data_IF_666316516684
#
_entry.id   IF_666316516684
#
_cell.length_a   1.000
_cell.length_b   1.000
_cell.length_c   1.000
_cell.angle_alpha   90.00
_cell.angle_beta   90.00
_cell.angle_gamma   90.00
#
_symmetry.space_group_name_H-M   'P 1'
#
loop_
_entity.id
_entity.type
_entity.pdbx_description
1 polymer ?
#
# COMPACT_ATOMS: atom_id res chain seq x y z
N UNK A 1 8.31 6.09 6.81
CA UNK A 1 8.81 5.18 5.51
C UNK A 1 8.19 4.28 5.14
N UNK A 2 8.49 4.58 3.84
CA UNK A 2 7.77 2.93 2.97
C UNK A 2 8.64 2.06 2.79
N UNK A 3 8.02 0.91 2.92
CA UNK A 3 8.76 -0.58 2.73
C UNK A 3 8.74 -0.96 1.47
N UNK A 4 9.79 -0.51 0.18
CA UNK A 4 9.51 -0.83 -1.01
C UNK A 4 9.59 -1.93 -1.34
N UNK A 5 10.10 -2.92 -0.85
CA UNK A 5 10.22 -4.45 -0.56
C UNK A 5 8.58 -5.48 -0.92
N UNK A 6 8.01 -4.50 0.28
CA UNK A 6 6.31 -5.15 0.60
C UNK A 6 5.45 -4.45 -0.65
N UNK A 7 5.90 -3.31 -1.90
CA UNK A 7 5.14 -2.77 -2.84
C UNK A 7 5.30 -3.22 -4.05
N UNK A 8 4.38 -3.60 -5.08
CA UNK A 8 4.81 -3.95 -6.38
C UNK A 8 5.83 -3.18 -6.85
N UNK A 9 6.30 -3.97 -7.68
CA UNK A 9 7.43 -2.56 -8.31
C UNK A 9 6.94 -1.51 -9.42
N UNK A 10 6.03 -1.95 -9.80
CA UNK A 10 4.69 -0.94 -10.54
C UNK A 10 4.47 -0.09 -10.21
N UNK A 11 4.16 -0.13 -8.68
CA UNK A 11 3.71 0.68 -7.47
C UNK A 11 4.41 2.01 -7.53
N UNK A 12 5.75 1.95 -7.20
CA UNK A 12 6.85 2.52 -6.57
C UNK A 12 6.93 3.93 -7.47
N UNK A 13 7.34 4.06 -8.44
CA UNK A 13 7.31 5.35 -9.92
C UNK A 13 6.22 6.57 -9.05
N UNK A 14 5.25 5.47 -8.79
CA UNK A 14 3.65 6.50 -9.03
C UNK A 14 3.65 6.71 -7.06
N UNK A 15 4.20 6.17 -6.15
CA UNK A 15 4.08 6.31 -4.94
C UNK A 15 5.64 7.63 -4.76
N UNK A 16 6.55 7.19 -5.84
CA UNK A 16 7.20 8.91 -5.76
C UNK A 16 6.96 10.01 -6.37
N UNK A 17 6.42 9.89 -7.15
CA UNK A 17 5.54 10.83 -7.76
C UNK A 17 4.60 11.88 -6.92
N UNK A 18 3.77 10.70 -6.48
CA UNK A 18 2.96 11.64 -5.47
C UNK A 18 3.36 11.94 -4.27
N UNK A 19 4.71 11.60 -3.78
CA UNK A 19 4.92 11.76 -2.42
C UNK A 19 6.18 13.56 -2.75
N UNK A 20 6.84 13.52 -3.46
CA UNK A 20 7.54 14.26 -4.13
C UNK A 20 8.44 14.20 -2.83
N UNK A 21 9.47 13.71 -2.99
CA UNK A 21 10.39 13.42 -1.86
C UNK A 21 9.67 13.63 -0.25
N UNK A 22 8.68 13.15 -0.07
CA UNK A 22 7.82 12.98 1.83
C UNK A 22 7.94 11.58 1.74
N UNK A 23 8.77 10.80 1.67
CA UNK A 23 8.83 9.35 1.43
C UNK A 23 8.68 8.82 3.04
N UNK A 24 9.97 9.57 4.12
CA UNK A 24 10.22 9.63 4.99
C UNK A 24 8.94 9.71 6.20
N UNK A 25 7.78 10.57 5.49
CA UNK A 25 6.58 11.18 6.09
C UNK A 25 5.54 10.04 6.74
N UNK A 26 5.64 9.01 5.36
CA UNK A 26 4.60 8.22 5.34
C UNK A 26 4.25 6.82 5.56
N UNK A 27 4.39 6.24 6.66
CA UNK A 27 4.76 4.38 6.96
C UNK A 27 3.72 3.56 5.67
N UNK A 28 4.21 2.91 4.95
CA UNK A 28 3.71 2.62 3.60
C UNK A 28 4.05 1.59 3.09
N UNK A 29 3.29 -0.08 3.11
CA UNK A 29 2.28 -0.08 3.74
C UNK A 29 1.63 -0.17 5.03
N UNK A 30 0.46 0.52 5.43
CA UNK A 30 0.38 0.79 7.48
C UNK A 30 0.60 -0.37 8.13
N UNK A 31 0.98 -0.09 9.08
CA UNK A 31 1.15 -1.26 10.08
C UNK A 31 -0.04 -2.16 10.25
N UNK A 32 -1.45 -1.56 10.04
CA UNK A 32 -2.46 -2.88 9.88
C UNK A 32 -2.74 -3.41 9.11
N UNK A 33 -2.06 -3.23 7.62
CA UNK A 33 -1.59 -4.03 6.31
C UNK A 33 -0.91 -5.40 6.88
N UNK A 34 -0.37 -5.69 7.85
CA UNK A 34 0.30 -6.43 7.93
C UNK A 34 -1.34 -7.25 9.29
N UNK A 35 -1.25 -6.41 10.04
CA UNK A 35 -1.04 -7.06 11.54
C UNK A 35 -2.83 -8.07 10.96
N UNK A 36 -3.68 -7.44 9.19
CA UNK A 36 -4.80 -7.83 9.13
C UNK A 36 -4.55 -8.78 8.05
N UNK A 37 -3.14 -9.24 7.53
CA UNK A 37 -2.78 -9.40 6.51
C UNK A 37 -3.18 -9.18 4.76
N UNK A 38 -3.16 -8.21 4.91
CA UNK A 38 -3.72 -7.10 3.80
C UNK A 38 -2.92 -7.93 2.21
N UNK A 39 -3.43 -7.62 1.45
CA UNK A 39 -2.95 -7.99 -0.44
C UNK A 39 -3.32 -6.60 -0.93
N UNK A 40 -2.35 -6.36 -1.60
CA UNK A 40 -2.81 -5.14 -2.73
C UNK A 40 -3.16 -5.87 -4.09
N UNK A 41 -4.08 -5.61 -4.17
CA UNK A 41 -5.21 -6.44 -5.73
C UNK A 41 -5.15 -5.29 -6.70
N UNK A 42 -5.26 -4.13 -6.84
CA UNK A 42 -5.31 -3.23 -7.36
C UNK A 42 -4.72 -2.34 -7.28
N UNK A 43 -4.01 -1.66 -8.29
CA UNK A 43 -4.15 0.09 -8.11
C UNK A 43 -4.51 0.75 -9.74
N UNK A 44 -5.47 1.27 -9.47
CA UNK A 44 -5.78 2.29 -10.84
C UNK A 44 -5.25 3.77 -10.88
N UNK A 45 -4.47 3.87 -11.90
CA UNK A 45 -3.44 5.41 -11.71
C UNK A 45 -4.49 6.54 -12.49
N UNK A 46 -5.08 6.03 -13.02
CA UNK A 46 -5.99 6.97 -13.64
C UNK A 46 -7.32 8.01 -12.90
N UNK A 47 -7.42 6.51 -11.98
CA UNK A 47 -8.32 6.83 -10.55
C UNK A 47 -7.80 7.28 -9.32
N UNK A 48 -6.46 7.59 -9.53
CA UNK A 48 -6.02 7.50 -8.17
C UNK A 48 -6.38 6.93 -6.83
N UNK A 49 -6.55 5.14 -7.07
CA UNK A 49 -7.48 3.95 -6.27
C UNK A 49 -6.41 3.13 -6.17
N UNK A 50 -6.36 2.66 -4.75
CA UNK A 50 -5.97 1.47 -4.70
C UNK A 50 -6.73 0.23 -3.81
N UNK A 51 -6.85 -0.80 -4.57
CA UNK A 51 -7.43 -1.41 -3.67
C UNK A 51 -7.17 -2.55 -3.00
N UNK A 52 -7.31 -2.70 -1.81
CA UNK A 52 -6.60 -3.68 -0.73
C UNK A 52 -7.68 -5.01 -0.55
N UNK A 53 -6.82 -6.24 -0.46
CA UNK A 53 -8.23 -7.54 0.45
C UNK A 53 -7.44 -7.46 1.73
N UNK A 54 -8.18 -7.57 2.80
CA UNK A 54 -8.04 -8.20 3.93
C UNK A 54 -9.02 -9.47 4.31
N UNK A 55 -8.33 -10.38 4.44
CA UNK A 55 -9.05 -11.71 5.15
C UNK A 55 -9.90 -11.30 6.27
N UNK A 56 -10.95 -11.06 6.42
CA UNK A 56 -12.59 -11.15 7.55
C UNK A 56 -12.07 -12.18 8.64
N UNK A 57 -11.34 -11.71 9.69
CA UNK A 57 -11.34 -12.61 10.81
C UNK A 57 -12.84 -12.97 11.08
N UNK A 58 -12.94 -14.47 11.35
CA UNK A 58 -14.20 -14.78 11.63
C UNK A 58 -13.90 -15.33 13.11
N UNK A 59 -14.61 -14.57 13.75
CA UNK A 59 -14.74 -15.02 15.06
C UNK A 59 -15.69 -16.02 15.23
N UNK A 60 -14.98 -17.44 16.32
CA UNK A 60 -15.58 -18.14 16.67
C UNK A 60 -16.37 -17.45 17.68
#
# INVERSE_FOLDING_TARGET
MIDKDRIPKAILPLLEAMLQGREDEINFPPPVFDATKGEVINFDIEKESLTNKFPVLRTE
#
